data_IF_318630854181
#
_entry.id   IF_318630854181
#
_cell.length_a   1.000
_cell.length_b   1.000
_cell.length_c   1.000
_cell.angle_alpha   90.00
_cell.angle_beta   90.00
_cell.angle_gamma   90.00
#
_symmetry.space_group_name_H-M   'P 1'
#
loop_
_entity.id
_entity.type
_entity.pdbx_description
1 polymer ?
#
# COMPACT_ATOMS: atom_id res chain seq x y z
N UNK A 1 -8.54 5.08 7.44
CA UNK A 1 -7.17 3.55 7.60
C UNK A 1 -6.74 3.70 8.91
N UNK A 2 -6.26 4.78 9.31
CA UNK A 2 -5.54 5.23 10.48
C UNK A 2 -6.51 5.11 11.55
N UNK A 3 -7.85 5.50 11.50
CA UNK A 3 -8.59 5.41 12.71
C UNK A 3 -8.98 4.01 13.11
N UNK A 4 -9.20 3.18 12.00
CA UNK A 4 -9.07 1.86 11.96
C UNK A 4 -8.35 0.89 12.17
N UNK A 5 -7.20 1.45 12.32
CA UNK A 5 -6.14 0.26 12.29
C UNK A 5 -5.97 0.96 14.24
N UNK A 6 -6.24 1.80 14.63
CA UNK A 6 -6.28 2.50 15.97
C UNK A 6 -7.20 1.76 16.51
N UNK A 7 -8.60 1.43 16.05
CA UNK A 7 -9.75 1.15 16.91
C UNK A 7 -9.01 -0.71 16.73
N UNK A 8 -8.81 -1.56 15.68
CA UNK A 8 -8.84 -2.56 15.41
C UNK A 8 -7.21 -3.39 17.01
N UNK A 9 -6.65 -2.08 16.80
CA UNK A 9 -5.52 -2.48 17.73
C UNK A 9 -5.99 -2.15 19.69
N UNK A 10 -6.87 -1.09 19.89
CA UNK A 10 -7.55 -0.94 20.36
C UNK A 10 -8.18 -2.21 21.45
N UNK A 11 -9.33 -2.81 20.31
CA UNK A 11 -10.47 -3.82 20.77
C UNK A 11 -9.20 -5.32 20.67
N UNK A 12 -7.92 -5.11 20.24
CA UNK A 12 -7.34 -7.08 20.06
C UNK A 12 -6.39 -6.38 20.64
N UNK A 13 -5.73 -5.44 21.32
CA UNK A 13 -4.45 -5.45 22.13
C UNK A 13 -3.11 -6.38 21.36
N UNK A 14 -3.60 -5.97 20.02
CA UNK A 14 -2.27 -6.92 19.19
C UNK A 14 -1.70 -6.28 17.79
N UNK A 15 -0.53 -6.55 17.93
CA UNK A 15 -0.15 -5.70 16.51
C UNK A 15 -1.11 -6.07 14.99
N UNK A 16 -1.18 -4.86 14.49
CA UNK A 16 -2.31 -4.99 13.12
C UNK A 16 -1.13 -5.59 11.99
N UNK A 17 -1.71 -6.25 10.91
CA UNK A 17 -1.31 -6.26 9.71
C UNK A 17 -1.95 -5.57 9.08
N UNK A 18 -1.34 -5.06 8.10
CA UNK A 18 -2.06 -4.29 6.67
C UNK A 18 -1.87 -5.10 5.33
N UNK A 19 -2.79 -4.94 4.45
CA UNK A 19 -2.99 -5.64 3.37
C UNK A 19 -3.78 -5.13 2.60
N UNK A 20 -2.91 -4.58 1.33
CA UNK A 20 -3.45 -3.34 0.65
C UNK A 20 -3.07 -3.98 -0.93
N UNK A 21 -4.63 -3.32 -1.18
CA UNK A 21 -4.15 -3.78 -2.94
C UNK A 21 -4.22 -2.45 -3.87
N UNK A 22 -3.48 -2.38 -4.66
CA UNK A 22 -3.35 -0.97 -5.39
C UNK A 22 -3.28 0.16 -5.17
N UNK A 23 -4.25 1.16 -4.57
CA UNK A 23 -4.33 2.24 -3.78
C UNK A 23 -4.24 2.19 -2.75
N UNK A 24 -5.38 1.15 -2.30
CA UNK A 24 -5.08 0.39 -0.64
C UNK A 24 -3.97 -0.04 0.15
N UNK A 25 -2.55 -0.17 -0.84
CA UNK A 25 -1.52 -0.56 -0.52
C UNK A 25 -0.71 0.92 -0.06
N UNK A 26 -0.39 1.63 -1.04
CA UNK A 26 0.18 3.19 -1.17
C UNK A 26 -0.66 3.75 0.25
N UNK A 27 -1.93 3.69 0.47
CA UNK A 27 -2.43 4.18 1.70
C UNK A 27 -2.05 3.51 3.31
N UNK A 28 -2.02 1.92 3.18
CA UNK A 28 -1.79 1.36 3.81
C UNK A 28 -0.23 1.83 4.17
N UNK A 29 1.04 1.62 3.92
CA UNK A 29 1.87 2.05 3.61
C UNK A 29 2.34 3.63 4.39
N UNK A 30 1.37 4.21 4.27
CA UNK A 30 1.44 5.67 4.88
C UNK A 30 1.27 5.46 6.43
N UNK A 31 0.11 4.55 6.39
CA UNK A 31 -0.24 4.57 7.94
C UNK A 31 0.92 3.59 8.76
N UNK A 32 1.47 2.81 8.26
CA UNK A 32 2.53 1.94 8.35
C UNK A 32 3.49 2.67 8.96
N UNK A 33 3.85 4.02 7.81
CA UNK A 33 4.88 4.77 8.31
C UNK A 33 4.86 5.52 9.72
N UNK A 34 3.66 6.15 10.17
CA UNK A 34 2.86 6.98 10.74
C UNK A 34 3.01 6.23 12.18
N UNK A 35 2.67 4.60 12.19
CA UNK A 35 2.02 4.31 13.32
C UNK A 35 2.85 2.89 13.54
N UNK A 36 3.94 3.14 13.05
CA UNK A 36 5.00 1.86 13.52
C UNK A 36 5.15 1.51 14.75
N UNK A 37 4.41 1.85 15.68
CA UNK A 37 4.06 1.45 17.24
C UNK A 37 2.92 0.27 16.97
N UNK A 38 1.96 0.18 16.19
CA UNK A 38 0.98 -0.41 16.45
C UNK A 38 0.41 -1.42 15.36
N UNK A 39 1.36 -1.35 13.93
CA UNK A 39 1.82 -2.09 12.75
C UNK A 39 2.68 -2.89 12.76
N UNK A 40 2.60 -4.50 12.46
CA UNK A 40 3.51 -5.22 12.52
C UNK A 40 3.99 -5.94 10.68
N UNK A 41 3.02 -5.72 10.02
CA UNK A 41 3.54 -5.90 9.17
C UNK A 41 2.57 -5.24 7.77
N UNK A 42 3.29 -5.26 6.69
CA UNK A 42 2.88 -4.50 5.41
C UNK A 42 2.19 -5.33 4.45
N UNK A 43 1.79 -5.68 3.35
CA UNK A 43 1.81 -6.77 2.41
C UNK A 43 0.80 -6.07 1.19
N UNK A 44 1.53 -5.55 0.22
CA UNK A 44 0.96 -4.51 -0.54
C UNK A 44 0.76 -5.49 -2.18
N UNK A 45 -0.47 -5.59 -2.70
CA UNK A 45 -1.05 -6.26 -3.90
C UNK A 45 -0.75 -5.41 -4.98
N UNK A 46 -0.46 -5.38 -5.85
CA UNK A 46 -0.38 -4.58 -7.06
C UNK A 46 -0.27 -3.15 -7.05
N UNK A 47 0.48 -2.43 -5.73
CA UNK A 47 0.37 -1.80 -5.44
C UNK A 47 1.64 -0.42 -5.67
N UNK A 48 1.11 0.98 -5.86
CA UNK A 48 2.20 1.59 -6.79
C UNK A 48 3.13 2.52 -5.41
N UNK A 49 3.85 2.08 -5.27
CA UNK A 49 4.46 2.01 -3.97
C UNK A 49 5.90 2.98 -4.05
N UNK A 50 6.03 2.93 -5.39
CA UNK A 50 7.42 3.55 -5.62
C UNK A 50 7.34 4.96 -6.15
N UNK A 51 6.31 4.92 -7.30
CA UNK A 51 5.73 5.79 -8.08
C UNK A 51 4.04 5.60 -8.32
N UNK A 52 3.47 6.87 -8.10
CA UNK A 52 2.11 6.92 -8.33
C UNK A 52 1.44 6.92 -10.47
N UNK A 53 1.68 5.86 -10.56
CA UNK A 53 1.88 5.86 -12.19
C UNK A 53 0.91 4.27 -12.59
N UNK A 54 -0.41 4.90 -13.20
CA UNK A 54 -1.10 3.85 -13.63
C UNK A 54 -1.22 4.08 -15.12
N UNK A 55 -2.14 3.29 -16.30
CA UNK A 55 -2.19 3.15 -17.26
C UNK A 55 -2.72 4.93 -17.69
N UNK A 56 -2.48 5.59 -18.68
CA UNK A 56 -2.11 6.90 -19.17
C UNK A 56 -4.48 7.25 -18.83
N UNK A 57 -4.90 6.15 -19.66
CA UNK A 57 -6.38 6.49 -19.98
C UNK A 57 -7.01 6.43 -18.39
N UNK A 58 -6.45 5.50 -17.14
CA UNK A 58 -7.22 5.41 -15.80
C UNK A 58 -6.69 6.47 -15.27
N UNK A 59 -5.89 7.46 -15.31
CA UNK A 59 -5.03 8.41 -15.26
C UNK A 59 -6.23 9.65 -15.51
N UNK A 60 -6.24 9.70 -16.77
CA UNK A 60 -7.06 10.61 -17.42
C UNK A 60 -8.44 10.74 -16.91
N UNK A 61 -8.99 9.32 -16.99
CA UNK A 61 -10.15 9.18 -16.38
C UNK A 61 -10.43 9.58 -14.73
N UNK A 62 -9.44 8.84 -13.73
CA UNK A 62 -9.46 9.95 -12.20
C UNK A 62 -9.54 11.11 -12.32
N UNK A 63 -8.65 12.05 -13.34
CA UNK A 63 -8.25 13.10 -13.22
C UNK A 63 -9.66 13.93 -13.80
N UNK A 64 -10.32 13.52 -14.84
CA UNK A 64 -12.11 14.11 -14.91
C UNK A 64 -13.07 13.77 -14.29
N UNK A 65 -12.86 12.52 -13.14
CA UNK A 65 -13.95 12.26 -12.29
C UNK A 65 -13.43 13.20 -11.01
N UNK A 66 -11.73 13.36 -10.73
CA UNK A 66 -11.54 14.04 -9.76
C UNK A 66 -12.42 15.72 -9.99
N UNK A 67 -12.10 15.68 -10.90
CA UNK A 67 -12.49 17.91 -11.40
C UNK A 67 -14.11 17.69 -11.54
N UNK A 68 -15.26 16.64 -11.81
CA UNK A 68 -16.43 16.79 -11.78
C UNK A 68 -16.30 16.78 -9.86
N UNK A 69 -15.93 16.39 -9.23
CA UNK A 69 -15.94 16.16 -7.28
C UNK A 69 -15.73 17.34 -7.07
N UNK A 70 -14.97 18.18 -7.45
CA UNK A 70 -13.76 18.92 -7.38
C UNK A 70 -15.29 20.58 -7.85
N UNK A 71 -16.25 20.09 -8.40
CA UNK A 71 -17.28 21.36 -8.86
C UNK A 71 -18.41 21.15 -7.68
N UNK A 72 -18.06 20.71 -6.87
CA UNK A 72 -18.96 20.93 -5.57
C UNK A 72 -18.57 21.42 -4.00
N UNK A 73 -17.63 22.20 -4.28
CA UNK A 73 -16.77 23.14 -3.32
C UNK A 73 -16.30 24.00 -3.62
N UNK A 74 -16.52 26.07 -3.33
CA UNK A 74 -16.13 26.64 -3.78
C UNK A 74 -14.44 26.64 -2.51
N UNK A 75 -13.30 27.47 -3.63
CA UNK A 75 -11.94 27.54 -2.97
C UNK A 75 -10.86 27.10 -3.15
N UNK A 76 -10.31 27.44 -4.53
CA UNK A 76 -8.71 27.17 -4.81
C UNK A 76 -7.92 27.15 -3.70
N UNK A 77 -8.19 27.63 -2.53
CA UNK A 77 -7.15 27.45 -0.93
C UNK A 77 -7.31 26.58 -0.23
N UNK A 78 -8.11 25.70 -0.76
CA UNK A 78 -8.67 24.34 0.00
C UNK A 78 -7.73 23.10 -0.42
N UNK A 79 -6.80 23.14 -1.82
CA UNK A 79 -6.74 21.99 -2.51
C UNK A 79 -5.84 21.45 -1.85
N UNK A 80 -5.08 22.07 -0.53
CA UNK A 80 -4.04 21.15 0.10
C UNK A 80 -4.44 20.35 1.57
N UNK A 81 -5.61 21.06 1.62
CA UNK A 81 -6.29 19.83 3.18
C UNK A 81 -7.87 19.47 2.83
N UNK A 82 -8.00 18.59 1.60
CA UNK A 82 -9.10 17.64 1.23
C UNK A 82 -8.81 16.20 1.43
N UNK A 83 -9.78 15.50 1.70
CA UNK A 83 -9.40 14.04 0.91
C UNK A 83 -9.44 13.05 0.44
N UNK A 84 -8.71 14.36 -0.84
CA UNK A 84 -8.72 13.73 -2.13
C UNK A 84 -7.61 13.21 -2.15
N UNK A 85 -7.51 11.76 -2.86
CA UNK A 85 -6.87 10.70 -3.14
C UNK A 85 -5.67 11.65 -3.34
N UNK A 86 -4.46 11.39 -3.29
CA UNK A 86 -3.52 12.07 -3.16
C UNK A 86 -2.46 11.28 -4.45
N UNK A 87 -3.35 11.77 -6.13
CA UNK A 87 -2.85 11.55 -6.82
C UNK A 87 -1.44 12.13 -7.96
N UNK A 88 -1.18 12.82 -6.87
CA UNK A 88 0.07 14.01 -7.09
C UNK A 88 1.32 13.04 -6.88
N UNK A 89 2.18 13.86 -7.64
CA UNK A 89 3.53 13.18 -8.01
C UNK A 89 4.29 14.44 -6.87
N UNK A 90 3.18 15.16 -5.96
CA UNK A 90 4.51 15.81 -5.07
C UNK A 90 3.56 16.01 -3.74
N UNK A 91 3.30 14.51 -3.31
CA UNK A 91 3.28 13.62 -1.81
C UNK A 91 3.82 13.84 -1.09
N UNK A 92 4.37 14.25 0.33
CA UNK A 92 5.19 14.49 1.22
C UNK A 92 4.77 13.28 1.57
N UNK A 93 4.79 11.68 1.46
CA UNK A 93 5.09 10.00 1.36
C UNK A 93 6.71 9.98 0.04
N UNK A 94 6.74 10.75 -0.19
CA UNK A 94 8.19 11.03 -0.96
C UNK A 94 9.23 11.51 -0.19
N UNK A 95 10.36 10.82 0.24
CA UNK A 95 11.46 11.81 0.89
C UNK A 95 11.85 12.75 -0.26
N UNK A 96 12.37 14.27 0.40
CA UNK A 96 12.80 14.89 -0.55
C UNK A 96 13.94 14.21 -1.63
N UNK A 97 14.02 13.90 -2.63
CA UNK A 97 15.26 13.54 -3.65
C UNK A 97 14.69 12.39 -4.01
N UNK A 98 13.39 11.67 -3.93
CA UNK A 98 13.02 11.01 -4.59
C UNK A 98 12.43 9.56 -4.72
N UNK A 99 13.08 9.43 -3.14
CA UNK A 99 13.61 7.63 -2.33
C UNK A 99 12.10 7.38 -2.17
N UNK A 100 11.37 6.16 -1.92
CA UNK A 100 10.83 5.28 -1.65
C UNK A 100 10.43 5.01 -0.15
N UNK A 101 10.17 5.96 0.23
CA UNK A 101 9.89 5.85 2.20
C UNK A 101 9.41 4.56 2.41
N UNK A 102 10.48 3.73 3.12
CA UNK A 102 10.51 2.56 3.90
C UNK A 102 9.48 2.61 5.37
N UNK A 103 9.13 1.65 5.70
CA UNK A 103 8.59 2.00 7.27
C UNK A 103 9.87 1.44 7.86
N UNK A 104 10.05 1.55 9.35
CA UNK A 104 10.95 1.27 9.77
C UNK A 104 11.41 0.43 9.96
N UNK A 105 12.45 -0.51 10.23
CA UNK A 105 12.64 -2.29 10.70
C UNK A 105 11.62 -3.29 11.06
N UNK A 106 10.86 -2.34 12.31
CA UNK A 106 10.17 -3.32 12.77
C UNK A 106 8.97 -3.68 12.26
N UNK A 107 8.55 -3.13 11.18
CA UNK A 107 7.44 -3.04 10.20
C UNK A 107 8.24 -3.92 9.06
N UNK A 108 7.63 -5.48 9.50
CA UNK A 108 7.84 -6.43 8.25
C UNK A 108 7.07 -5.91 6.57
N UNK A 109 7.65 -6.09 5.56
CA UNK A 109 7.42 -5.81 4.38
C UNK A 109 7.59 -6.48 3.42
N UNK A 110 5.93 -6.54 2.43
CA UNK A 110 6.41 -7.52 1.32
C UNK A 110 5.50 -7.01 0.32
N UNK A 111 6.21 -7.49 -1.25
CA UNK A 111 5.35 -6.99 -2.35
C UNK A 111 4.69 -7.78 -3.19
N UNK A 112 3.71 -8.24 -3.53
CA UNK A 112 2.99 -9.00 -4.76
C UNK A 112 2.81 -8.55 -5.56
N UNK A 113 3.51 -8.85 -6.44
CA UNK A 113 3.15 -8.22 -8.49
C UNK A 113 3.11 -9.08 -9.68
N UNK A 114 2.46 -8.35 -10.55
CA UNK A 114 2.15 -8.77 -11.84
C UNK A 114 2.97 -7.99 -12.80
N UNK A 115 3.38 -9.03 -13.62
CA UNK A 115 4.08 -8.03 -14.66
C UNK A 115 2.39 -8.27 -15.76
N UNK A 116 1.81 -8.85 -15.46
CA UNK A 116 0.53 -8.90 -16.43
C UNK A 116 -0.66 -7.80 -15.65
N UNK A 117 -0.13 -7.08 -14.64
CA UNK A 117 -1.22 -6.21 -13.81
C UNK A 117 -2.30 -5.51 -15.24
N UNK A 118 -1.69 -4.81 -15.89
CA UNK A 118 -2.04 -4.23 -17.05
C UNK A 118 -2.64 -3.02 -16.61
N UNK A 119 -2.74 -2.15 -15.51
CA UNK A 119 -3.10 -0.82 -15.12
C UNK A 119 -1.79 -0.24 -14.26
N UNK A 120 -1.22 -1.02 -13.37
CA UNK A 120 0.24 -0.06 -12.39
C UNK A 120 1.34 -1.15 -13.26
N UNK A 121 2.43 -0.17 -13.73
CA UNK A 121 3.45 -0.91 -13.98
C UNK A 121 3.64 -1.93 -13.00
N UNK A 122 4.32 -2.63 -13.01
CA UNK A 122 5.19 -3.67 -11.88
C UNK A 122 6.34 -3.12 -11.26
N UNK A 123 7.23 -1.94 -12.10
CA UNK A 123 7.99 -1.72 -11.11
C UNK A 123 8.31 -0.83 -10.05
N UNK A 124 6.91 -0.25 -10.17
CA UNK A 124 6.37 0.86 -9.36
C UNK A 124 6.36 -0.25 -8.06
N UNK A 125 5.64 -1.50 -8.22
CA UNK A 125 5.05 -1.78 -7.25
C UNK A 125 6.03 -2.97 -6.13
N UNK A 126 7.45 -2.68 -6.56
CA UNK A 126 8.55 -3.40 -5.60
C UNK A 126 8.95 -2.74 -4.81
N UNK A 127 9.16 -3.01 -3.72
CA UNK A 127 10.09 -2.85 -2.35
C UNK A 127 11.60 -3.26 -2.85
N UNK A 128 12.66 -1.68 -2.43
CA UNK A 128 13.53 -1.64 -2.73
C UNK A 128 14.54 -3.25 -2.60
N UNK A 129 13.95 -3.56 -1.89
CA UNK A 129 14.85 -4.97 -0.85
C UNK A 129 14.31 -6.30 -2.18
N UNK A 130 14.98 -6.52 -3.01
CA UNK A 130 14.68 -7.70 -3.88
C UNK A 130 13.94 -8.48 -3.42
N UNK A 131 14.63 -9.03 -1.81
CA UNK A 131 14.22 -10.49 -1.25
C UNK A 131 12.25 -10.33 -0.85
N UNK A 132 12.22 -9.59 -0.90
CA UNK A 132 10.67 -9.07 -0.59
C UNK A 132 9.53 -8.37 -1.31
N UNK A 133 10.11 -9.02 -2.65
CA UNK A 133 9.00 -9.36 -3.65
C UNK A 133 8.70 -10.42 -4.04
N UNK A 134 7.90 -11.18 -4.51
CA UNK A 134 6.60 -11.91 -4.78
C UNK A 134 6.08 -11.82 -6.30
N UNK A 135 6.89 -12.60 -7.24
CA UNK A 135 5.88 -12.38 -9.00
C UNK A 135 5.14 -13.12 -8.50
N UNK A 136 3.60 -13.01 -9.21
CA UNK A 136 2.52 -14.10 -9.88
C UNK A 136 1.99 -13.52 -10.64
N UNK A 137 1.51 -14.32 -11.73
CA UNK A 137 0.40 -13.78 -13.06
C UNK A 137 -0.89 -13.68 -12.61
N UNK A 138 -1.35 -12.69 -13.60
CA UNK A 138 -2.84 -12.18 -13.76
C UNK A 138 -2.96 -11.21 -13.48
N UNK A 139 -4.23 -10.19 -13.97
CA UNK A 139 -4.25 -9.02 -14.11
C UNK A 139 -3.88 -8.15 -12.59
N UNK A 140 -4.20 -6.50 -12.89
CA UNK A 140 -4.17 -5.84 -11.51
C UNK A 140 -5.48 -6.53 -10.47
N UNK A 141 -6.82 -6.31 -11.04
CA UNK A 141 -7.86 -7.27 -10.61
C UNK A 141 -7.50 -8.35 -9.88
N UNK A 142 -7.29 -8.80 -11.00
CA UNK A 142 -7.60 -10.65 -11.11
C UNK A 142 -6.20 -10.86 -9.39
N UNK A 143 -5.47 -10.15 -9.29
CA UNK A 143 -4.36 -10.33 -8.15
C UNK A 143 -5.17 -10.40 -6.43
N UNK A 144 -6.35 -10.07 -6.33
CA UNK A 144 -7.34 -10.06 -4.87
C UNK A 144 -8.17 -11.41 -5.02
N UNK A 145 -7.89 -11.71 -6.76
CA UNK A 145 -8.74 -13.64 -6.72
C UNK A 145 -7.64 -15.13 -6.84
N UNK A 146 -6.21 -14.37 -6.85
CA UNK A 146 -5.69 -15.03 -6.88
C UNK A 146 -5.05 -16.37 -6.55
N UNK A 147 -5.32 -17.60 -6.35
CA UNK A 147 -5.14 -18.59 -5.32
C UNK A 147 -3.24 -18.42 -4.32
N UNK A 148 -2.58 -17.79 -6.01
CA UNK A 148 -1.18 -17.74 -5.94
C UNK A 148 -0.73 -16.62 -4.47
N UNK A 149 -1.54 -15.79 -4.75
CA UNK A 149 -1.21 -14.53 -4.08
C UNK A 149 -1.77 -14.58 -2.62
N UNK A 150 -2.60 -15.80 -2.00
CA UNK A 150 -3.05 -15.94 -0.69
C UNK A 150 -2.20 -16.81 -0.07
N UNK A 151 -1.69 -18.18 -1.00
CA UNK A 151 -0.94 -18.86 -0.32
C UNK A 151 0.60 -17.74 -0.11
N UNK A 152 1.15 -17.10 -0.84
CA UNK A 152 2.06 -16.13 -0.41
C UNK A 152 1.42 -15.25 0.74
N UNK A 153 0.61 -14.73 1.11
CA UNK A 153 0.22 -14.16 2.27
C UNK A 153 0.03 -14.51 3.58
N UNK A 154 -0.45 -15.93 3.15
CA UNK A 154 -0.57 -17.23 4.33
C UNK A 154 0.77 -17.46 5.02
N UNK A 155 1.78 -17.42 3.93
CA UNK A 155 2.93 -17.89 4.82
C UNK A 155 3.43 -16.88 5.40
N UNK A 156 3.38 -15.31 4.82
CA UNK A 156 4.08 -14.35 5.33
C UNK A 156 3.38 -13.74 6.95
N UNK A 157 2.03 -14.31 6.53
CA UNK A 157 1.51 -13.99 8.08
C UNK A 157 2.12 -15.21 9.17
N UNK A 158 2.07 -16.42 8.53
CA UNK A 158 2.70 -17.24 9.54
C UNK A 158 3.96 -17.07 9.85
N UNK A 159 5.09 -16.57 9.14
CA UNK A 159 6.35 -16.03 9.88
C UNK A 159 6.32 -15.21 10.25
N UNK A 160 5.30 -13.84 10.46
CA UNK A 160 5.37 -13.11 10.95
C UNK A 160 5.06 -13.43 12.42
N UNK A 161 3.99 -14.25 12.69
CA UNK A 161 3.44 -15.12 13.87
C UNK A 161 4.54 -15.88 14.65
N UNK A 162 5.44 -16.68 13.80
CA UNK A 162 6.97 -17.47 14.04
C UNK A 162 7.78 -16.35 14.83
N UNK A 163 8.08 -15.58 14.34
CA UNK A 163 9.30 -14.37 14.62
C UNK A 163 8.69 -13.99 16.16
N UNK A 164 7.54 -13.37 16.15
CA UNK A 164 6.84 -12.83 17.80
C UNK A 164 6.78 -14.35 18.75
N UNK A 165 6.68 -15.42 18.74
CA UNK A 165 6.85 -16.60 19.56
C UNK A 165 7.49 -17.68 19.00
N UNK A 166 8.99 -17.09 19.22
CA UNK A 166 10.06 -18.42 18.59
C UNK A 166 9.68 -19.53 20.04
N UNK A 167 9.31 -20.30 19.41
CA UNK A 167 9.25 -21.72 20.56
C UNK A 167 10.51 -21.42 21.47
N UNK A 168 9.95 -22.00 22.84
CA UNK A 168 11.19 -21.97 23.40
C UNK A 168 11.39 -23.44 23.00
N UNK A 169 12.91 -23.51 22.64
CA UNK A 169 13.75 -24.60 22.25
C UNK A 169 14.18 -25.69 23.84
#
# INVERSE_FOLDING_TARGET
>A
LEKTVEEAWTETRRPVHLIGHSLGGFVARKVALRRPDIVTQLISLGSPIQAMEAHPAIMAAARFVGKRVEHFGPDESRARRGPGICLSNRCECRAGGGEVLCPPPSVHRAAVYSRDDGLIHWRNCLEPEPSLNHEVGGTHIGLVFNPHVYRIVANLLAQAAAARHPRAA
#
